data_IF_453572219767
#
_entry.id   IF_453572219767
#
_cell.length_a   1.000
_cell.length_b   1.000
_cell.length_c   1.000
_cell.angle_alpha   90.00
_cell.angle_beta   90.00
_cell.angle_gamma   90.00
#
_symmetry.space_group_name_H-M   'P 1'
#
loop_
_entity.id
_entity.type
_entity.pdbx_description
1 polymer ?
#
# COMPACT_ATOMS: atom_id res chain seq x y z
N UNK A 1 9.65 26.30 -16.43
CA UNK A 1 9.49 25.52 -15.51
C UNK A 1 10.72 24.72 -15.15
N UNK A 2 11.38 25.55 -14.05
CA UNK A 2 12.36 24.50 -13.86
C UNK A 2 12.21 23.16 -13.29
N UNK A 3 12.87 22.18 -14.27
CA UNK A 3 13.07 21.12 -13.81
C UNK A 3 13.64 20.62 -12.42
N UNK A 4 13.02 20.39 -11.49
CA UNK A 4 13.75 19.74 -10.18
C UNK A 4 14.49 18.34 -10.55
N UNK A 5 14.54 17.85 -10.97
CA UNK A 5 15.28 17.00 -11.82
C UNK A 5 16.89 16.89 -11.09
N UNK A 6 17.52 16.47 -10.03
CA UNK A 6 18.36 16.46 -9.91
C UNK A 6 19.43 15.12 -10.60
N UNK A 7 20.50 15.66 -11.79
CA UNK A 7 21.52 14.24 -12.10
C UNK A 7 22.42 14.08 -11.09
N UNK A 8 21.91 12.56 -10.43
CA UNK A 8 22.96 12.27 -9.66
C UNK A 8 24.43 10.96 -10.33
N UNK A 9 25.34 11.83 -10.57
CA UNK A 9 26.97 11.64 -10.40
C UNK A 9 26.99 11.22 -8.72
N UNK A 10 26.83 9.72 -8.92
CA UNK A 10 27.76 9.07 -8.11
C UNK A 10 27.58 9.26 -6.34
N UNK A 11 27.01 9.87 -5.76
CA UNK A 11 26.82 10.16 -4.39
C UNK A 11 25.34 9.53 -4.07
N UNK A 12 25.58 8.70 -2.49
CA UNK A 12 24.32 7.94 -2.34
C UNK A 12 23.81 8.86 -1.33
N UNK A 13 24.46 9.60 -1.01
CA UNK A 13 23.75 11.38 -0.45
C UNK A 13 22.44 11.80 -1.03
N UNK A 14 23.04 11.71 -2.12
CA UNK A 14 22.02 12.17 -3.19
C UNK A 14 20.66 11.75 -3.18
N UNK A 15 20.39 10.33 -3.12
CA UNK A 15 19.16 9.43 -3.15
C UNK A 15 18.45 9.65 -1.66
N UNK A 16 19.16 9.87 -0.81
CA UNK A 16 18.39 10.27 0.44
C UNK A 16 17.16 11.67 0.05
N UNK A 17 16.27 10.74 0.44
CA UNK A 17 14.74 11.52 0.21
C UNK A 17 14.37 11.67 -1.35
N UNK A 18 14.93 11.06 -2.17
CA UNK A 18 14.67 10.82 -3.52
C UNK A 18 14.23 9.96 -4.37
N UNK A 19 13.19 9.92 -5.08
CA UNK A 19 12.56 8.52 -6.20
C UNK A 19 13.43 7.96 -7.35
N UNK A 20 14.08 7.40 -6.71
CA UNK A 20 15.23 6.87 -8.55
C UNK A 20 14.41 7.03 -9.72
N UNK A 21 14.39 7.51 -10.37
CA UNK A 21 13.12 7.24 -11.78
C UNK A 21 14.75 6.54 -12.82
N UNK A 22 15.69 6.98 -12.96
CA UNK A 22 16.86 6.14 -13.60
C UNK A 22 17.89 6.31 -12.66
N UNK A 23 19.21 5.26 -13.38
CA UNK A 23 20.25 5.27 -13.27
C UNK A 23 20.87 6.98 -12.61
N UNK A 24 20.53 7.79 -13.40
CA UNK A 24 21.25 9.03 -13.39
C UNK A 24 20.71 10.04 -13.01
N UNK A 25 18.89 10.09 -12.60
CA UNK A 25 18.33 10.80 -12.32
C UNK A 25 17.29 10.32 -11.34
N UNK A 26 17.15 11.06 -10.39
CA UNK A 26 16.41 11.12 -9.13
C UNK A 26 15.39 12.10 -9.29
N UNK A 27 13.99 12.05 -9.02
CA UNK A 27 13.01 13.44 -8.43
C UNK A 27 12.62 13.44 -7.29
N UNK A 28 13.11 14.48 -6.36
CA UNK A 28 12.81 15.19 -5.46
C UNK A 28 11.44 14.79 -4.58
N UNK A 29 11.42 14.09 -3.32
CA UNK A 29 9.33 13.76 -2.65
C UNK A 29 9.21 14.99 -2.09
N UNK A 30 9.95 16.22 -1.70
CA UNK A 30 9.45 17.07 -1.16
C UNK A 30 8.51 17.80 -2.05
N UNK A 31 6.85 17.43 -1.63
CA UNK A 31 5.89 18.23 -2.41
C UNK A 31 5.64 19.77 -2.34
N UNK A 32 6.45 20.21 -0.75
CA UNK A 32 6.40 21.53 -0.84
C UNK A 32 7.69 22.60 -1.54
N UNK A 33 8.76 21.73 -1.64
CA UNK A 33 9.33 22.64 -2.25
C UNK A 33 9.37 22.47 -3.98
N UNK A 34 8.90 21.19 -4.84
CA UNK A 34 8.54 20.92 -5.85
C UNK A 34 7.27 21.51 -6.59
N UNK A 35 6.01 21.77 -5.58
CA UNK A 35 5.09 22.05 -6.00
C UNK A 35 4.08 21.42 -6.59
N UNK A 36 4.74 19.90 -6.93
CA UNK A 36 3.98 18.67 -7.24
C UNK A 36 4.04 17.33 -6.37
N UNK A 37 2.77 16.85 -6.63
CA UNK A 37 3.20 15.76 -6.00
C UNK A 37 3.94 14.18 -6.48
N UNK A 38 3.92 13.34 -5.94
CA UNK A 38 4.66 11.67 -5.79
C UNK A 38 4.36 10.65 -6.83
N UNK A 39 3.05 10.80 -7.40
CA UNK A 39 2.31 10.05 -8.06
C UNK A 39 3.63 9.86 -9.33
N UNK A 40 3.70 8.60 -9.65
CA UNK A 40 4.98 7.93 -10.86
C UNK A 40 3.90 7.10 -11.47
N UNK A 41 3.96 7.21 -12.78
CA UNK A 41 3.40 6.43 -13.50
C UNK A 41 4.91 6.08 -14.53
N UNK A 42 4.57 4.62 -14.59
CA UNK A 42 5.91 3.84 -15.25
C UNK A 42 5.61 3.47 -16.57
N UNK A 43 5.84 3.55 -17.72
CA UNK A 43 5.65 2.82 -18.92
C UNK A 43 6.08 1.85 -19.35
N UNK A 44 6.16 1.12 -19.91
CA UNK A 44 6.78 -0.36 -20.74
C UNK A 44 6.13 -1.59 -21.02
N UNK A 45 6.94 -2.03 -22.14
CA UNK A 45 6.38 -3.19 -22.27
C UNK A 45 6.94 -4.82 -21.87
N UNK A 46 6.51 -5.94 -21.65
CA UNK A 46 6.61 -6.98 -20.34
C UNK A 46 8.53 -6.91 -20.41
N UNK A 47 9.14 -7.37 -19.89
CA UNK A 47 10.41 -7.61 -19.68
C UNK A 47 11.23 -5.88 -20.17
N UNK A 48 11.00 -4.97 -19.95
CA UNK A 48 11.43 -3.69 -20.22
C UNK A 48 12.37 -3.53 -19.43
N UNK A 49 12.58 -3.39 -17.65
CA UNK A 49 13.34 -3.64 -16.35
C UNK A 49 12.38 -3.11 -15.77
N UNK A 50 11.36 -2.41 -15.53
CA UNK A 50 10.19 -1.65 -14.50
C UNK A 50 10.73 -2.34 -13.47
N UNK A 51 10.18 -3.02 -13.14
CA UNK A 51 10.68 -4.23 -11.36
C UNK A 51 11.65 -3.60 -11.16
N UNK A 52 12.89 -4.21 -11.88
CA UNK A 52 14.74 -4.03 -11.79
C UNK A 52 15.39 -3.10 -11.90
N UNK A 53 14.72 -1.55 -12.65
CA UNK A 53 15.63 -0.77 -12.98
C UNK A 53 14.81 0.19 -11.50
N UNK A 54 13.39 0.32 -11.73
CA UNK A 54 12.70 1.57 -10.48
C UNK A 54 12.45 1.07 -9.66
N UNK A 55 11.24 -0.33 -9.32
CA UNK A 55 10.65 -0.53 -8.14
C UNK A 55 11.73 -1.45 -7.34
N UNK A 56 12.71 -2.14 -7.45
CA UNK A 56 13.55 -2.87 -6.18
C UNK A 56 14.57 -1.50 -6.22
N UNK A 57 15.28 -0.68 -6.46
CA UNK A 57 15.96 0.77 -6.07
C UNK A 57 15.32 1.12 -5.41
N UNK A 58 13.94 1.67 -5.23
CA UNK A 58 13.45 2.67 -4.68
C UNK A 58 12.92 1.67 -3.48
N UNK A 59 12.68 0.19 -3.33
CA UNK A 59 12.44 -0.03 -2.08
C UNK A 59 13.76 -0.52 -1.35
N UNK A 60 14.76 -0.62 -1.66
CA UNK A 60 16.27 -0.62 -1.14
C UNK A 60 16.88 1.00 -0.74
N UNK A 61 16.24 1.33 -0.90
CA UNK A 61 16.37 3.40 -0.20
C UNK A 61 16.04 2.81 1.25
N UNK A 62 14.98 2.23 1.58
CA UNK A 62 14.64 1.97 2.79
C UNK A 62 13.95 3.38 3.48
N UNK A 63 13.29 4.20 2.84
CA UNK A 63 12.88 5.44 3.39
C UNK A 63 11.61 5.80 4.07
N UNK A 64 10.83 4.82 3.68
CA UNK A 64 9.77 5.29 4.22
C UNK A 64 8.95 3.18 4.46
N UNK A 65 7.65 3.33 4.75
CA UNK A 65 6.77 1.98 5.13
C UNK A 65 6.15 1.98 3.52
N UNK A 66 6.16 0.63 2.77
CA UNK A 66 5.97 0.03 1.48
C UNK A 66 4.55 -1.02 1.59
N UNK A 67 3.63 -0.72 0.16
CA UNK A 67 2.84 -1.19 0.51
C UNK A 67 2.86 -1.92 -1.39
N UNK A 68 2.99 -3.02 -1.57
CA UNK A 68 3.89 -3.56 -2.76
C UNK A 68 2.95 -4.52 -3.48
N UNK A 69 2.11 -4.33 -4.73
CA UNK A 69 1.39 -5.75 -5.22
C UNK A 69 2.30 -6.49 -6.44
N UNK A 70 2.97 -7.55 -5.77
CA UNK A 70 3.38 -8.41 -6.51
C UNK A 70 2.61 -9.39 -6.86
N UNK A 71 1.91 -9.67 -8.43
CA UNK A 71 0.84 -10.54 -9.52
C UNK A 71 1.77 -11.70 -9.56
N UNK A 72 3.16 -11.77 -9.08
CA UNK A 72 3.88 -13.05 -9.23
C UNK A 72 4.50 -13.54 -8.39
N UNK A 73 4.61 -13.10 -6.97
CA UNK A 73 5.11 -13.63 -6.11
C UNK A 73 6.52 -13.29 -5.93
N UNK A 74 7.37 -12.70 -6.97
CA UNK A 74 8.90 -12.75 -6.86
C UNK A 74 9.73 -12.16 -6.03
N UNK A 75 8.91 -10.90 -5.78
CA UNK A 75 9.38 -9.76 -5.14
C UNK A 75 9.41 -10.07 -3.42
N UNK A 76 8.55 -10.36 -2.91
CA UNK A 76 8.53 -11.31 -1.85
C UNK A 76 10.25 -11.99 -1.03
N UNK A 77 10.14 -12.89 -2.11
CA UNK A 77 11.20 -14.38 -2.39
C UNK A 77 12.67 -13.15 -2.75
N UNK A 78 12.59 -11.95 -3.30
CA UNK A 78 14.00 -11.68 -3.80
C UNK A 78 14.44 -10.39 -2.69
N UNK A 79 13.18 -9.62 -2.30
CA UNK A 79 14.01 -8.41 -1.45
C UNK A 79 13.09 -9.00 0.02
N UNK A 80 12.54 -9.65 0.70
CA UNK A 80 11.73 -9.68 1.62
C UNK A 80 13.18 -10.09 2.73
N UNK A 81 13.73 -10.67 2.55
CA UNK A 81 15.26 -11.09 3.58
C UNK A 81 16.25 -9.88 3.53
N UNK A 82 16.14 -9.12 2.86
CA UNK A 82 17.47 -8.08 2.63
C UNK A 82 16.31 -6.50 3.19
N UNK A 83 14.89 -6.36 3.43
CA UNK A 83 14.67 -5.04 4.03
C UNK A 83 14.31 -5.54 5.55
N UNK A 84 13.91 -7.20 5.56
CA UNK A 84 14.23 -7.73 6.85
C UNK A 84 15.78 -7.03 7.80
N UNK A 85 16.43 -7.30 7.21
CA UNK A 85 17.82 -7.35 7.61
C UNK A 85 18.33 -5.49 7.65
N UNK A 86 17.59 -4.58 6.97
CA UNK A 86 17.37 -3.33 6.98
C UNK A 86 16.57 -2.86 8.34
N UNK A 87 15.75 -3.82 9.20
CA UNK A 87 14.65 -3.62 10.06
C UNK A 87 13.40 -3.29 9.49
N UNK A 88 12.91 -3.68 8.69
CA UNK A 88 11.44 -4.27 7.95
C UNK A 88 11.01 -5.21 8.72
N UNK A 89 9.73 -4.50 8.92
CA UNK A 89 8.59 -6.17 9.64
C UNK A 89 8.22 -6.15 8.08
N UNK A 90 8.36 -7.25 7.53
CA UNK A 90 7.73 -7.48 6.08
C UNK A 90 7.03 -8.37 6.34
N UNK A 91 5.77 -8.15 5.94
CA UNK A 91 4.70 -9.10 6.08
C UNK A 91 3.55 -9.02 4.49
N UNK A 92 3.42 -10.45 4.56
CA UNK A 92 3.15 -11.40 2.51
C UNK A 92 1.69 -11.48 3.48
N UNK A 93 0.77 -10.49 2.28
CA UNK A 93 -0.59 -11.31 1.87
C UNK A 93 -0.75 -12.31 0.85
N UNK A 94 -0.55 -13.51 0.58
CA UNK A 94 -0.94 -14.40 -0.10
C UNK A 94 -2.58 -14.85 -0.87
N UNK A 95 -2.98 -14.31 -1.79
CA UNK A 95 -4.26 -14.49 -1.55
C UNK A 95 -4.45 -15.59 -2.81
N UNK A 96 -3.59 -16.69 -3.32
CA UNK A 96 -3.53 -17.85 -3.85
C UNK A 96 -3.59 -18.56 -3.64
N UNK A 97 -2.24 -19.19 -2.80
CA UNK A 97 -1.97 -20.36 -1.95
C UNK A 97 -2.76 -20.04 -0.58
N UNK A 98 -2.66 -18.92 -0.20
CA UNK A 98 -3.30 -19.11 1.51
C UNK A 98 -1.97 -19.48 2.73
N UNK A 99 -0.90 -19.99 1.94
CA UNK A 99 0.38 -20.58 2.75
C UNK A 99 1.02 -19.17 3.02
N UNK A 100 1.36 -19.71 4.32
CA UNK A 100 2.57 -18.77 4.78
C UNK A 100 1.81 -17.16 4.90
N UNK A 101 0.65 -16.43 4.84
CA UNK A 101 0.13 -15.42 5.05
C UNK A 101 -0.14 -15.26 6.48
N UNK A 102 0.53 -13.79 6.43
CA UNK A 102 -0.13 -12.84 7.42
C UNK A 102 -1.42 -12.98 7.93
N UNK A 103 -2.26 -13.17 8.86
CA UNK A 103 -3.69 -13.06 8.98
C UNK A 103 -3.94 -11.23 9.25
N UNK A 104 -4.69 -11.18 8.68
CA UNK A 104 -5.35 -9.65 8.52
C UNK A 104 -6.41 -9.41 9.00
N UNK A 105 -7.10 -9.09 10.12
CA UNK A 105 -8.09 -8.32 11.05
C UNK A 105 -7.83 -7.07 10.87
N UNK A 106 -9.01 -6.52 9.64
CA UNK A 106 -9.80 -5.53 9.04
C UNK A 106 -10.75 -4.65 10.40
N UNK A 107 -10.81 -5.37 11.12
CA UNK A 107 -11.83 -5.36 12.38
C UNK A 107 -10.79 -4.71 13.85
N UNK A 108 -9.76 -5.17 14.01
CA UNK A 108 -8.66 -4.93 14.78
C UNK A 108 -8.61 -2.97 14.41
N UNK A 109 -8.42 -2.74 13.27
CA UNK A 109 -8.01 -1.74 13.18
C UNK A 109 -8.66 -0.35 13.42
N UNK A 110 -9.97 -1.11 13.94
CA UNK A 110 -11.55 0.10 14.49
C UNK A 110 -11.15 1.14 15.26
N UNK A 111 -11.29 2.22 15.67
CA UNK A 111 -10.70 3.20 16.27
C UNK A 111 -11.70 3.16 17.85
N UNK A 112 -11.35 2.81 19.02
CA UNK A 112 -12.03 3.03 20.18
C UNK A 112 -11.99 4.39 20.59
N UNK A 113 -13.29 5.26 20.69
CA UNK A 113 -13.07 6.80 21.18
C UNK A 113 -14.21 6.42 22.10
N UNK A 114 -14.14 7.06 23.46
CA UNK A 114 -14.89 6.37 24.84
C UNK A 114 -15.40 5.62 25.30
N UNK A 115 -14.09 4.08 24.64
CA UNK A 115 -14.65 2.77 25.16
C UNK A 115 -15.73 2.75 24.60
N UNK A 116 -15.87 2.96 23.19
CA UNK A 116 -16.84 2.29 22.23
C UNK A 116 -16.04 2.49 20.89
N UNK A 117 -16.82 1.42 20.04
CA UNK A 117 -15.52 1.31 18.73
C UNK A 117 -16.48 2.73 17.68
N UNK A 118 -15.38 3.27 17.03
CA UNK A 118 -16.22 3.62 16.18
C UNK A 118 -16.93 3.62 14.77
N UNK A 119 -18.53 3.81 14.94
CA UNK A 119 -19.24 3.64 13.68
C UNK A 119 -19.07 3.67 12.45
N UNK A 120 -18.41 4.63 12.19
CA UNK A 120 -17.96 5.13 10.91
C UNK A 120 -16.74 4.30 10.74
N UNK A 121 -15.83 3.49 10.71
CA UNK A 121 -14.54 3.03 10.99
C UNK A 121 -15.72 1.52 10.53
N UNK A 122 -16.36 1.45 11.32
CA UNK A 122 -17.09 -0.03 10.76
C UNK A 122 -17.80 0.31 9.90
N UNK A 123 -18.74 0.84 9.50
CA UNK A 123 -19.65 1.03 8.35
C UNK A 123 -18.50 1.11 7.07
N UNK A 124 -17.37 1.85 7.32
CA UNK A 124 -16.38 1.48 6.02
C UNK A 124 -15.66 0.16 5.75
N UNK A 125 -15.56 -0.45 6.65
CA UNK A 125 -15.06 -2.04 6.89
C UNK A 125 -16.23 -2.75 6.06
N UNK A 126 -17.26 -2.44 6.26
CA UNK A 126 -18.39 -3.43 5.79
C UNK A 126 -19.28 -2.96 4.88
N UNK A 127 -19.09 -1.89 4.45
CA UNK A 127 -19.01 -1.50 2.74
C UNK A 127 -17.72 -2.03 2.17
N UNK A 128 -16.69 -1.59 2.16
CA UNK A 128 -15.79 -2.82 1.62
C UNK A 128 -16.04 -4.17 1.70
N UNK A 129 -16.06 -4.96 2.49
CA UNK A 129 -16.46 -6.40 2.37
C UNK A 129 -17.64 -6.63 1.65
N UNK A 130 -18.58 -5.91 2.15
CA UNK A 130 -20.13 -5.96 0.81
C UNK A 130 -20.32 -4.71 -0.15
N UNK A 131 -19.43 -4.69 -1.34
CA UNK A 131 -18.86 -3.55 -2.41
C UNK A 131 -20.50 -3.28 -2.78
N UNK A 132 -21.30 -2.41 -3.14
CA UNK A 132 -21.96 -2.10 -4.08
C UNK A 132 -21.80 -2.43 -5.20
N UNK A 133 -22.56 -3.75 -5.98
CA UNK A 133 -21.79 -3.76 -7.41
C UNK A 133 -22.81 -2.81 -8.29
N UNK A 134 -22.66 -1.77 -9.38
CA UNK A 134 -23.08 -0.93 -10.33
C UNK A 134 -24.22 -1.78 -10.99
N UNK A 135 -23.71 -2.83 -11.41
CA UNK A 135 -24.94 -3.73 -11.90
C UNK A 135 -26.43 -4.46 -11.39
N UNK A 136 -26.39 -4.46 -9.60
CA UNK A 136 -27.37 -5.34 -8.72
C UNK A 136 -28.62 -4.52 -9.06
N UNK A 137 -29.51 -5.17 -9.75
CA UNK A 137 -30.84 -4.79 -10.11
C UNK A 137 -31.70 -4.01 -8.74
N UNK A 138 -31.25 -5.06 -7.78
CA UNK A 138 -31.41 -4.08 -6.00
C UNK A 138 -30.43 -4.15 -4.95
N UNK A 139 -30.22 -2.79 -4.27
CA UNK A 139 -29.53 -2.21 -3.80
C UNK A 139 -29.73 -2.96 -2.14
N UNK A 140 -30.69 -3.40 -1.73
CA UNK A 140 -31.03 -4.00 -0.86
C UNK A 140 -30.31 -4.75 0.08
N UNK A 141 -29.82 -5.99 -0.65
CA UNK A 141 -29.53 -6.89 -0.10
C UNK A 141 -27.76 -6.53 0.14
N UNK A 142 -27.29 -5.88 -0.71
CA UNK A 142 -25.97 -5.17 -0.39
C UNK A 142 -26.19 -4.64 1.05
N UNK A 143 -27.02 -3.49 1.20
CA UNK A 143 -27.30 -2.55 2.53
C UNK A 143 -27.53 -3.21 3.16
N UNK A 144 -28.60 -4.10 3.50
CA UNK A 144 -28.60 -5.27 4.69
C UNK A 144 -27.33 -6.18 5.01
N UNK A 145 -26.75 -6.60 4.20
CA UNK A 145 -25.33 -7.33 4.56
C UNK A 145 -24.27 -6.62 4.88
N UNK A 146 -24.37 -4.94 4.68
CA UNK A 146 -23.62 -4.00 5.68
C UNK A 146 -23.95 -4.01 6.67
N UNK A 147 -25.27 -3.74 6.40
CA UNK A 147 -26.05 -3.17 8.41
C UNK A 147 -25.31 -4.56 8.87
N UNK A 148 -26.09 -5.64 8.87
CA UNK A 148 -26.07 -6.81 9.69
C UNK A 148 -24.59 -6.35 10.07
N UNK A 149 -23.70 -6.57 8.89
CA UNK A 149 -22.10 -6.47 9.97
C UNK A 149 -22.11 -5.57 11.08
N UNK A 150 -22.40 -4.28 10.50
CA UNK A 150 -22.02 -3.52 11.25
C UNK A 150 -22.60 -3.72 12.86
N UNK A 151 -23.83 -4.13 12.72
CA UNK A 151 -24.56 -4.19 13.78
C UNK A 151 -23.96 -5.63 14.62
N UNK A 152 -23.57 -6.67 13.99
CA UNK A 152 -23.17 -7.99 14.36
C UNK A 152 -21.81 -7.38 15.57
N UNK A 153 -21.11 -6.47 14.49
CA UNK A 153 -19.88 -6.14 15.37
C UNK A 153 -19.77 -5.79 16.15
N UNK A 154 -20.73 -4.31 16.42
CA UNK A 154 -20.95 -3.69 17.75
C UNK A 154 -21.38 -4.18 19.04
N UNK A 155 -22.15 -5.30 18.87
CA UNK A 155 -22.42 -6.22 19.61
C UNK A 155 -21.68 -7.13 20.33
N UNK A 156 -21.31 -7.79 19.34
CA UNK A 156 -19.70 -9.02 19.81
C UNK A 156 -18.45 -8.28 20.52
N UNK A 157 -18.33 -7.18 20.41
CA UNK A 157 -16.98 -5.83 20.82
C UNK A 157 -17.81 -5.52 22.12
N UNK A 158 -19.03 -5.00 22.27
CA UNK A 158 -19.68 -4.79 23.73
C UNK A 158 -19.69 -5.54 24.88
N UNK A 159 -19.53 -6.85 25.06
CA UNK A 159 -19.40 -8.01 25.55
C UNK A 159 -17.69 -8.14 25.50
#
# INVERSE_FOLDING_TARGET
>A
MKSNVTSAANDRAAYQGNIVLTKHIAANTDSWQTGMNNNILVLGCSGSGKTRNHLKPNLMQCQGSYIVLDTKGILYNEMGACLALQGYKVDQLDFTTMGGTCGYDPLHQVRIENGKPNQQDIIAIASAICPKEAQQSDPFWGLAAANYLSVSYTHLRAH
#
